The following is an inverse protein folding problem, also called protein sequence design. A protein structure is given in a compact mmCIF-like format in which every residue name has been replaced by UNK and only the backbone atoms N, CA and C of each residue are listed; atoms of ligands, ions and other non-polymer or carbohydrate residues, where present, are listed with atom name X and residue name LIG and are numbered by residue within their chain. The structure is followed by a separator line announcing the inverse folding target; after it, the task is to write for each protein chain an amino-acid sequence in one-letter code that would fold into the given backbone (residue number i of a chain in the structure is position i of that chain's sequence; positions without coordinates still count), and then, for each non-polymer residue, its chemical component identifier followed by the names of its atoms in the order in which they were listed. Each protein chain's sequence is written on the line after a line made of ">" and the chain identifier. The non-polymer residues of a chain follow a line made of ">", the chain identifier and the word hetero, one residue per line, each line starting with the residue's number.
data_IF_350071232801
#
_entry.id   IF_350071232801
#
_cell.length_a   1.000
_cell.length_b   1.000
_cell.length_c   1.000
_cell.angle_alpha   90.00
_cell.angle_beta   90.00
_cell.angle_gamma   90.00
#
_symmetry.space_group_name_H-M   'P 1'
#
loop_
_entity.id
_entity.type
_entity.pdbx_description
1 polymer ?
2 water ?
#
# COMPACT_ATOMS: atom_id res chain seq x y z
N UNK A 1 -1.39 5.97 20.75
CA UNK A 1 -0.15 5.26 20.31
C UNK A 1 -0.09 5.10 18.76
N UNK A 2 0.93 5.75 18.18
CA UNK A 2 1.53 5.31 16.91
C UNK A 2 3.09 5.29 17.06
N UNK A 3 3.59 5.04 18.30
CA UNK A 3 5.03 4.73 18.61
C UNK A 3 5.52 3.31 18.18
N UNK A 4 4.86 2.79 17.16
CA UNK A 4 5.37 1.77 16.27
C UNK A 4 6.41 2.36 15.30
N UNK A 5 7.11 1.50 14.58
CA UNK A 5 8.22 1.95 13.76
C UNK A 5 7.96 1.68 12.25
N UNK A 6 8.57 2.43 11.32
CA UNK A 6 8.50 2.13 9.85
C UNK A 6 9.86 1.91 9.20
N UNK A 7 10.01 0.83 8.45
CA UNK A 7 11.31 0.53 7.87
C UNK A 7 11.14 -0.05 6.52
N UNK A 8 12.19 0.04 5.71
CA UNK A 8 12.21 -0.66 4.44
C UNK A 8 12.01 -2.16 4.71
N UNK A 9 11.45 -2.89 3.74
CA UNK A 9 11.54 -4.35 3.66
C UNK A 9 11.70 -4.83 2.22
N UNK A 10 12.49 -5.88 2.08
CA UNK A 10 12.55 -6.71 0.88
C UNK A 10 11.17 -7.37 0.69
N UNK A 11 10.57 -7.22 -0.50
CA UNK A 11 9.36 -8.00 -0.80
C UNK A 11 9.62 -9.52 -0.73
N UNK A 12 10.87 -9.94 -0.52
CA UNK A 12 11.18 -11.36 -0.47
C UNK A 12 11.40 -11.87 0.95
N UNK A 13 11.62 -10.92 1.87
CA UNK A 13 11.51 -11.13 3.31
C UNK A 13 10.29 -12.04 3.66
N UNK A 14 10.56 -13.12 4.42
CA UNK A 14 9.49 -13.98 4.93
C UNK A 14 8.37 -13.22 5.68
N UNK A 15 8.75 -12.17 6.38
CA UNK A 15 7.77 -11.39 7.13
C UNK A 15 6.81 -10.65 6.19
N UNK A 16 7.31 -10.26 5.01
CA UNK A 16 6.50 -9.50 4.04
C UNK A 16 5.52 -10.45 3.41
N UNK A 17 6.09 -11.59 2.99
CA UNK A 17 5.32 -12.64 2.41
C UNK A 17 4.21 -13.07 3.34
N UNK A 18 4.47 -13.11 4.63
CA UNK A 18 3.41 -13.53 5.59
C UNK A 18 2.25 -12.55 5.69
N UNK A 19 2.55 -11.25 5.74
CA UNK A 19 1.46 -10.23 5.72
C UNK A 19 0.61 -10.27 4.42
N UNK A 20 1.30 -10.23 3.30
CA UNK A 20 0.74 -10.44 1.99
C UNK A 20 -0.15 -11.71 1.91
N UNK A 21 0.37 -12.84 2.37
CA UNK A 21 -0.40 -14.08 2.39
C UNK A 21 -1.68 -13.91 3.23
N UNK A 22 -1.56 -13.30 4.41
CA UNK A 22 -2.75 -13.03 5.26
C UNK A 22 -3.72 -12.08 4.52
N UNK A 23 -3.21 -11.03 3.90
CA UNK A 23 -4.02 -10.11 3.06
C UNK A 23 -4.84 -10.92 2.06
N UNK A 24 -4.18 -11.79 1.29
CA UNK A 24 -4.81 -12.53 0.23
C UNK A 24 -5.78 -13.56 0.79
N UNK A 25 -5.48 -14.07 2.00
CA UNK A 25 -6.35 -15.10 2.63
C UNK A 25 -7.64 -14.44 3.07
N UNK A 26 -7.53 -13.24 3.63
CA UNK A 26 -8.70 -12.43 3.82
C UNK A 26 -9.47 -12.04 2.50
N UNK A 27 -8.85 -11.38 1.52
CA UNK A 27 -9.55 -11.13 0.21
C UNK A 27 -10.33 -12.32 -0.40
N UNK A 28 -10.18 -13.53 0.15
CA UNK A 28 -10.88 -14.75 -0.32
C UNK A 28 -12.35 -14.76 0.18
N UNK A 29 -12.61 -14.01 1.27
CA UNK A 29 -13.95 -13.45 1.63
C UNK A 29 -14.33 -12.29 0.65
N UNK A 39 3.17 -13.04 -4.42
CA UNK A 39 3.86 -13.50 -5.64
C UNK A 39 4.53 -12.34 -6.54
N UNK A 40 3.73 -11.64 -7.38
CA UNK A 40 4.26 -10.70 -8.42
C UNK A 40 5.30 -9.60 -7.99
N UNK A 41 5.30 -9.09 -6.76
CA UNK A 41 6.24 -7.98 -6.48
C UNK A 41 7.71 -8.36 -6.52
N UNK A 42 8.01 -9.63 -6.29
CA UNK A 42 9.40 -10.07 -6.20
C UNK A 42 10.12 -10.02 -7.54
N UNK A 43 9.39 -10.21 -8.64
CA UNK A 43 9.97 -10.30 -10.00
C UNK A 43 10.50 -8.99 -10.54
N UNK A 44 9.83 -7.90 -10.18
CA UNK A 44 10.04 -6.61 -10.83
C UNK A 44 11.44 -6.06 -10.60
N UNK A 45 11.94 -5.25 -11.55
CA UNK A 45 13.12 -4.43 -11.26
C UNK A 45 13.00 -3.70 -9.88
N UNK A 46 13.90 -4.02 -8.94
CA UNK A 46 13.94 -3.57 -7.54
C UNK A 46 14.04 -2.07 -7.29
N UNK A 47 14.65 -1.31 -8.20
CA UNK A 47 14.66 0.14 -8.11
C UNK A 47 13.21 0.64 -8.19
N UNK A 48 12.38 -0.07 -8.95
CA UNK A 48 11.06 0.40 -9.27
C UNK A 48 10.05 0.08 -8.17
N UNK A 49 10.49 -0.56 -7.09
CA UNK A 49 9.56 -0.93 -6.03
C UNK A 49 9.94 -0.29 -4.70
N UNK A 50 9.01 0.43 -4.08
CA UNK A 50 9.15 0.86 -2.70
C UNK A 50 8.27 -0.04 -1.85
N UNK A 51 8.85 -0.56 -0.78
CA UNK A 51 8.15 -1.45 0.09
C UNK A 51 8.55 -1.11 1.52
N UNK A 52 7.55 -0.99 2.38
CA UNK A 52 7.74 -0.60 3.79
C UNK A 52 6.97 -1.49 4.75
N UNK A 53 7.41 -1.55 6.01
CA UNK A 53 6.70 -2.31 7.08
C UNK A 53 6.49 -1.47 8.32
N UNK A 54 5.42 -1.75 9.06
CA UNK A 54 5.25 -1.17 10.40
C UNK A 54 5.43 -2.23 11.44
N UNK A 55 6.18 -1.87 12.46
CA UNK A 55 6.66 -2.80 13.44
C UNK A 55 6.18 -2.35 14.77
N UNK A 56 5.79 -3.32 15.57
CA UNK A 56 5.43 -3.10 16.93
C UNK A 56 6.67 -2.58 17.69
N UNK A 57 6.48 -2.17 18.96
CA UNK A 57 7.70 -1.92 19.73
C UNK A 57 8.54 -3.19 20.02
N UNK A 58 7.92 -4.38 20.11
CA UNK A 58 8.66 -5.67 20.10
C UNK A 58 9.61 -5.76 18.89
N UNK A 59 9.11 -5.37 17.71
CA UNK A 59 9.89 -5.33 16.47
C UNK A 59 9.26 -6.20 15.39
N UNK A 60 8.14 -6.82 15.75
CA UNK A 60 7.26 -7.62 14.90
C UNK A 60 6.63 -6.79 13.72
N UNK A 61 6.88 -7.20 12.47
CA UNK A 61 6.20 -6.60 11.32
C UNK A 61 4.73 -6.93 11.42
N UNK A 62 3.92 -5.89 11.32
CA UNK A 62 2.58 -5.94 11.86
C UNK A 62 1.69 -5.34 10.77
N UNK A 63 2.33 -4.82 9.72
CA UNK A 63 1.64 -4.18 8.60
C UNK A 63 2.63 -3.89 7.48
N UNK A 64 2.16 -3.69 6.26
CA UNK A 64 3.10 -3.32 5.21
C UNK A 64 2.41 -2.71 4.04
N UNK A 65 3.19 -2.20 3.08
CA UNK A 65 2.61 -1.74 1.82
C UNK A 65 3.70 -1.38 0.83
N UNK A 66 3.31 -1.09 -0.40
CA UNK A 66 4.29 -0.93 -1.46
C UNK A 66 3.78 -0.06 -2.59
N UNK A 67 4.74 0.54 -3.28
CA UNK A 67 4.44 1.39 -4.42
C UNK A 67 5.34 0.94 -5.54
N UNK A 68 4.74 0.72 -6.70
CA UNK A 68 5.46 0.40 -7.92
C UNK A 68 5.48 1.65 -8.77
N UNK A 69 6.69 2.17 -9.06
CA UNK A 69 6.91 3.40 -9.84
C UNK A 69 7.13 3.21 -11.35
N UNK A 70 6.51 4.07 -12.15
CA UNK A 70 6.60 3.99 -13.59
C UNK A 70 7.57 5.06 -14.04
N UNK A 71 7.99 4.99 -15.30
CA UNK A 71 8.96 5.98 -15.74
C UNK A 71 8.33 7.35 -16.06
N UNK A 72 7.01 7.46 -16.09
CA UNK A 72 6.41 8.79 -16.24
C UNK A 72 6.00 9.49 -14.92
N UNK A 73 6.53 9.01 -13.79
CA UNK A 73 6.25 9.65 -12.51
C UNK A 73 4.94 9.27 -11.81
N UNK A 74 4.17 8.33 -12.38
CA UNK A 74 3.10 7.68 -11.63
C UNK A 74 3.67 6.57 -10.75
N UNK A 75 2.95 6.26 -9.69
CA UNK A 75 3.31 5.23 -8.74
C UNK A 75 2.01 4.47 -8.51
N UNK A 76 2.09 3.15 -8.45
CA UNK A 76 0.91 2.44 -8.06
C UNK A 76 1.10 1.89 -6.65
N UNK A 77 0.17 2.20 -5.76
CA UNK A 77 0.11 1.68 -4.35
C UNK A 77 -0.65 0.36 -4.26
N UNK A 78 0.01 -0.63 -3.64
CA UNK A 78 -0.60 -1.93 -3.59
C UNK A 78 -0.02 -2.69 -2.42
N UNK A 79 -0.66 -3.83 -2.16
CA UNK A 79 -0.26 -4.72 -1.10
C UNK A 79 -0.22 -4.08 0.25
N UNK A 80 -1.18 -3.23 0.55
CA UNK A 80 -1.30 -2.60 1.87
C UNK A 80 -2.14 -3.45 2.81
N UNK A 81 -1.64 -3.70 4.01
CA UNK A 81 -2.38 -4.51 4.98
C UNK A 81 -1.84 -4.17 6.34
N UNK A 82 -2.73 -4.17 7.34
CA UNK A 82 -2.38 -4.03 8.77
C UNK A 82 -3.02 -5.21 9.47
N UNK A 83 -2.21 -5.98 10.21
CA UNK A 83 -2.72 -7.05 11.02
C UNK A 83 -3.84 -6.61 11.95
N UNK A 84 -5.01 -7.25 11.85
CA UNK A 84 -6.25 -7.03 12.62
C UNK A 84 -6.08 -6.63 14.11
N UNK A 85 -5.04 -7.13 14.75
CA UNK A 85 -4.90 -6.85 16.17
C UNK A 85 -4.29 -5.49 16.40
N UNK A 86 -3.83 -4.85 15.33
CA UNK A 86 -3.16 -3.57 15.46
C UNK A 86 -3.93 -2.39 14.88
N UNK A 87 -5.10 -2.69 14.33
CA UNK A 87 -6.04 -1.70 13.82
C UNK A 87 -6.71 -0.88 14.93
N UNK A 88 -7.41 0.19 14.56
CA UNK A 88 -8.11 1.03 15.52
C UNK A 88 -7.27 2.17 16.08
N UNK A 89 -6.05 2.33 15.55
CA UNK A 89 -5.09 3.31 16.10
C UNK A 89 -4.20 3.97 15.06
N UNK A 90 -4.75 4.14 13.85
CA UNK A 90 -4.19 5.04 12.86
C UNK A 90 -2.88 4.61 12.21
N UNK A 91 -2.56 3.32 12.23
CA UNK A 91 -1.32 2.84 11.61
C UNK A 91 -1.38 2.94 10.09
N UNK A 92 -2.58 2.74 9.54
CA UNK A 92 -2.74 2.79 8.07
C UNK A 92 -2.23 4.15 7.62
N UNK A 93 -2.70 5.16 8.36
CA UNK A 93 -2.31 6.55 8.21
C UNK A 93 -0.84 6.75 8.30
N UNK A 94 -0.21 6.17 9.30
CA UNK A 94 1.20 6.38 9.50
C UNK A 94 1.98 5.83 8.32
N UNK A 95 1.62 4.62 7.92
CA UNK A 95 2.23 3.90 6.79
C UNK A 95 2.01 4.61 5.45
N UNK A 96 0.75 4.85 5.12
CA UNK A 96 0.40 5.65 3.95
C UNK A 96 1.26 6.92 3.81
N UNK A 97 1.40 7.71 4.88
CA UNK A 97 2.21 8.94 4.79
C UNK A 97 3.66 8.64 4.49
N UNK A 98 4.11 7.49 4.96
CA UNK A 98 5.51 7.13 4.84
C UNK A 98 5.80 6.66 3.42
N UNK A 99 4.81 6.02 2.77
CA UNK A 99 4.97 5.57 1.39
C UNK A 99 4.93 6.78 0.44
N UNK A 100 4.03 7.70 0.75
CA UNK A 100 3.97 8.96 0.02
C UNK A 100 5.30 9.66 0.16
N UNK A 101 5.81 9.76 1.39
CA UNK A 101 7.09 10.52 1.50
C UNK A 101 8.15 9.86 0.59
N UNK A 102 8.22 8.53 0.59
CA UNK A 102 9.23 7.86 -0.21
C UNK A 102 8.99 8.03 -1.71
N UNK A 103 7.73 8.16 -2.09
CA UNK A 103 7.41 8.30 -3.50
C UNK A 103 7.86 9.70 -3.94
N UNK A 104 7.58 10.71 -3.14
CA UNK A 104 8.10 12.01 -3.49
C UNK A 104 9.60 12.01 -3.69
N UNK A 105 10.38 11.32 -2.86
CA UNK A 105 11.83 11.47 -3.01
C UNK A 105 12.28 10.88 -4.33
N UNK A 106 11.37 10.16 -4.96
CA UNK A 106 11.65 9.54 -6.23
C UNK A 106 10.94 10.28 -7.38
N UNK A 107 10.55 11.53 -7.10
CA UNK A 107 9.87 12.42 -8.04
C UNK A 107 8.50 11.97 -8.46
N UNK A 108 7.89 11.09 -7.70
CA UNK A 108 6.62 10.56 -8.11
C UNK A 108 5.62 11.70 -7.91
N UNK A 109 4.75 11.94 -8.88
CA UNK A 109 3.84 13.04 -8.77
C UNK A 109 2.36 12.67 -8.52
N UNK A 110 1.99 11.43 -8.81
CA UNK A 110 0.60 11.00 -8.65
C UNK A 110 0.66 9.56 -8.19
N UNK A 111 -0.09 9.26 -7.13
CA UNK A 111 -0.26 7.88 -6.69
C UNK A 111 -1.59 7.39 -7.04
N UNK A 112 -1.69 6.21 -7.62
CA UNK A 112 -2.98 5.61 -7.88
C UNK A 112 -3.07 4.26 -7.24
N UNK A 113 -4.30 3.76 -7.04
CA UNK A 113 -4.44 2.41 -6.53
C UNK A 113 -5.71 1.79 -7.05
N UNK A 114 -5.73 0.46 -7.10
CA UNK A 114 -6.93 -0.34 -7.33
C UNK A 114 -7.14 -1.20 -6.05
N UNK A 115 -8.34 -1.18 -5.47
CA UNK A 115 -8.83 -2.27 -4.58
C UNK A 115 -10.25 -2.68 -4.91
N UNK A 116 -10.63 -3.86 -4.42
CA UNK A 116 -12.02 -4.32 -4.54
C UNK A 116 -12.99 -3.46 -3.76
N UNK A 117 -14.25 -3.44 -4.23
CA UNK A 117 -15.31 -2.71 -3.53
C UNK A 117 -15.58 -3.30 -2.18
N UNK A 118 -15.24 -4.57 -1.97
CA UNK A 118 -15.39 -5.17 -0.67
C UNK A 118 -14.49 -4.56 0.41
N UNK A 119 -13.47 -3.81 0.03
CA UNK A 119 -12.45 -3.39 0.98
C UNK A 119 -12.70 -2.02 1.61
N UNK A 120 -13.74 -1.99 2.42
CA UNK A 120 -14.29 -0.78 2.98
C UNK A 120 -13.33 -0.01 3.90
N UNK A 121 -12.63 -0.72 4.77
CA UNK A 121 -11.64 -0.07 5.63
C UNK A 121 -10.58 0.69 4.81
N UNK A 122 -10.08 0.05 3.77
CA UNK A 122 -9.00 0.62 3.02
C UNK A 122 -9.56 1.77 2.29
N UNK A 123 -10.75 1.58 1.72
CA UNK A 123 -11.29 2.60 0.85
C UNK A 123 -11.49 3.87 1.66
N UNK A 124 -11.99 3.72 2.89
CA UNK A 124 -12.22 4.88 3.75
C UNK A 124 -10.90 5.51 4.19
N UNK A 125 -9.88 4.70 4.43
CA UNK A 125 -8.59 5.26 4.80
C UNK A 125 -8.08 6.17 3.66
N UNK A 126 -8.16 5.72 2.42
CA UNK A 126 -7.65 6.55 1.36
C UNK A 126 -8.44 7.81 1.22
N UNK A 127 -9.76 7.72 1.30
CA UNK A 127 -10.68 8.87 1.20
C UNK A 127 -10.39 9.93 2.26
N UNK A 128 -10.16 9.48 3.50
CA UNK A 128 -9.78 10.35 4.62
C UNK A 128 -8.47 11.09 4.33
N UNK A 129 -7.68 10.61 3.37
CA UNK A 129 -6.38 11.24 3.06
C UNK A 129 -6.19 11.70 1.61
N UNK A 130 -7.28 12.12 1.00
CA UNK A 130 -7.18 12.86 -0.23
C UNK A 130 -7.19 12.06 -1.49
N UNK A 131 -7.33 10.75 -1.41
CA UNK A 131 -7.49 9.96 -2.63
C UNK A 131 -8.89 10.14 -3.14
N UNK A 132 -9.08 10.14 -4.45
CA UNK A 132 -10.41 10.33 -5.03
C UNK A 132 -10.69 9.26 -6.05
N UNK A 133 -11.95 8.84 -6.16
CA UNK A 133 -12.26 7.77 -7.11
C UNK A 133 -11.94 8.24 -8.54
N UNK A 134 -11.62 7.29 -9.41
CA UNK A 134 -11.36 7.61 -10.80
C UNK A 134 -11.62 6.34 -11.62
N UNK A 135 -11.46 6.43 -12.94
CA UNK A 135 -11.62 5.27 -13.84
C UNK A 135 -10.41 4.36 -13.79
N UNK A 136 -10.58 3.15 -14.32
CA UNK A 136 -9.48 2.25 -14.68
C UNK A 136 -8.25 2.93 -15.28
N UNK A 137 -7.05 2.45 -14.94
CA UNK A 137 -5.79 2.88 -15.56
C UNK A 137 -5.00 1.63 -15.87
N UNK A 138 -4.06 1.73 -16.80
CA UNK A 138 -3.23 0.59 -17.16
C UNK A 138 -2.65 0.06 -15.86
N UNK A 139 -2.52 -1.27 -15.71
CA UNK A 139 -2.97 -2.28 -16.67
C UNK A 139 -4.32 -2.89 -16.29
N UNK A 140 -5.26 -2.11 -15.76
CA UNK A 140 -6.55 -2.69 -15.41
C UNK A 140 -7.60 -2.28 -16.40
N UNK A 141 -8.62 -3.11 -16.57
CA UNK A 141 -9.80 -2.71 -17.31
C UNK A 141 -10.96 -2.72 -16.38
N UNK A 142 -11.74 -1.66 -16.38
CA UNK A 142 -12.80 -1.49 -15.38
C UNK A 142 -13.49 -2.80 -15.05
N UNK A 143 -12.87 -3.56 -14.16
CA UNK A 143 -13.35 -4.85 -13.70
C UNK A 143 -14.60 -4.74 -12.83
N UNK A 144 -15.00 -3.54 -12.48
CA UNK A 144 -16.16 -3.37 -11.61
C UNK A 144 -16.88 -4.66 -11.21
N UNK A 145 -16.87 -4.84 -9.90
CA UNK A 145 -16.26 -3.80 -9.14
C UNK A 145 -14.84 -4.01 -8.65
N UNK A 146 -14.04 -3.07 -9.11
CA UNK A 146 -12.80 -2.59 -8.55
C UNK A 146 -13.13 -1.14 -8.24
N UNK A 147 -12.33 -0.54 -7.37
CA UNK A 147 -12.35 0.91 -7.13
C UNK A 147 -10.95 1.40 -7.40
N UNK A 148 -10.86 2.40 -8.27
CA UNK A 148 -9.62 3.03 -8.60
C UNK A 148 -9.64 4.35 -7.91
N UNK A 149 -8.48 4.76 -7.37
CA UNK A 149 -8.34 6.04 -6.65
C UNK A 149 -7.00 6.68 -6.95
N UNK A 150 -6.90 8.00 -6.88
CA UNK A 150 -5.59 8.60 -6.96
C UNK A 150 -5.53 9.89 -6.21
N UNK A 151 -4.32 10.40 -6.09
CA UNK A 151 -4.01 11.54 -5.28
C UNK A 151 -2.76 12.23 -5.87
N UNK A 152 -2.82 13.56 -6.10
CA UNK A 152 -1.60 14.28 -6.53
C UNK A 152 -0.69 14.48 -5.35
N UNK A 153 0.59 14.21 -5.53
CA UNK A 153 1.47 14.25 -4.37
C UNK A 153 2.16 15.58 -4.19
N UNK A 154 2.54 16.18 -5.32
CA UNK A 154 3.67 17.18 -5.39
C UNK A 154 5.08 16.43 -5.49
#
# INVERSE_FOLDING_TARGET
>A
NAMYTITDIAPTDAEFIALIAALDAWQETLYPAESNHLLDLSQLPPQTVIALAIRSPQGEAVGCGAIVLSEEGFGEMKRVYIDPQHRGQQLGEKLLAALEAKARQRDCHTLRLETGIHQHAAIALYTRNGYQTRCAFAPYQPDPLSVFMEKPLFADLRSAAL
#
